data_IF_788547599887
#
_entry.id   IF_788547599887
#
_cell.length_a   1.000
_cell.length_b   1.000
_cell.length_c   1.000
_cell.angle_alpha   90.00
_cell.angle_beta   90.00
_cell.angle_gamma   90.00
#
_symmetry.space_group_name_H-M   'P 1'
#
loop_
_entity.id
_entity.type
_entity.pdbx_description
1 polymer ?
#
# COMPACT_ATOMS: atom_id res chain seq x y z
N UNK A 1 -18.10 7.23 -3.00
CA UNK A 1 -17.45 7.85 -2.04
C UNK A 1 -15.78 7.10 -2.10
N UNK A 2 -14.93 7.46 -2.38
CA UNK A 2 -13.76 6.74 -2.39
C UNK A 2 -12.63 7.87 -1.55
N UNK A 3 -12.40 6.77 -0.59
CA UNK A 3 -11.44 7.32 0.54
C UNK A 3 -10.14 7.54 -0.03
N UNK A 4 -9.72 9.04 -0.19
CA UNK A 4 -8.19 9.21 -0.54
C UNK A 4 -7.18 8.72 0.54
N UNK A 5 -6.32 7.48 0.21
CA UNK A 5 -5.37 7.07 0.77
C UNK A 5 -4.01 7.85 0.81
N UNK A 6 -3.53 8.38 1.69
CA UNK A 6 -2.09 8.90 2.14
C UNK A 6 -1.06 7.69 2.71
N UNK A 7 -0.15 7.93 2.06
CA UNK A 7 0.80 7.64 2.77
C UNK A 7 1.84 7.95 3.69
N UNK A 8 1.78 7.75 4.81
CA UNK A 8 2.43 8.17 5.92
C UNK A 8 3.75 7.89 5.89
N UNK A 9 4.37 6.75 5.78
CA UNK A 9 5.92 6.53 5.85
C UNK A 9 5.77 5.62 4.93
N UNK A 10 6.53 5.54 3.62
CA UNK A 10 7.71 4.93 2.90
C UNK A 10 8.94 4.37 3.27
N UNK A 11 9.40 3.37 3.31
CA UNK A 11 10.61 2.63 3.27
C UNK A 11 11.71 3.20 2.26
N UNK A 12 12.68 3.29 2.32
CA UNK A 12 13.49 3.30 0.96
C UNK A 12 13.41 2.88 -0.49
N UNK A 13 13.34 1.70 -0.45
CA UNK A 13 12.92 0.47 -1.22
C UNK A 13 11.67 0.62 -2.24
N UNK A 14 10.48 1.61 -1.68
CA UNK A 14 9.59 1.87 -2.50
C UNK A 14 10.06 3.06 -3.04
N UNK A 15 10.70 3.71 -3.10
CA UNK A 15 11.34 4.76 -3.35
C UNK A 15 12.23 4.18 -4.88
N UNK A 16 13.08 3.39 -4.12
CA UNK A 16 14.32 2.56 -5.23
C UNK A 16 13.76 1.91 -6.34
N UNK A 17 12.37 1.31 -5.61
CA UNK A 17 11.55 0.33 -7.13
C UNK A 17 10.82 1.37 -7.94
N UNK A 18 10.16 2.04 -7.61
CA UNK A 18 9.31 3.28 -8.44
C UNK A 18 10.32 4.18 -8.93
N UNK A 19 11.44 4.88 -8.10
CA UNK A 19 11.96 6.02 -8.65
C UNK A 19 10.94 7.44 -8.38
N UNK A 20 10.36 7.01 -7.05
CA UNK A 20 9.24 8.23 -6.51
C UNK A 20 9.29 8.49 -5.00
N UNK A 21 9.04 9.47 -4.76
CA UNK A 21 9.01 9.67 -3.29
C UNK A 21 7.35 9.99 -3.28
N UNK A 22 6.77 9.53 -1.98
CA UNK A 22 5.88 9.08 -1.83
C UNK A 22 4.91 9.41 -0.70
N UNK A 23 6.25 9.75 0.25
CA UNK A 23 5.92 10.21 1.59
C UNK A 23 4.74 11.62 1.51
N UNK A 24 3.48 11.39 2.16
CA UNK A 24 2.54 12.77 2.25
C UNK A 24 2.07 12.39 0.83
N UNK A 25 2.28 11.41 -0.13
CA UNK A 25 1.33 11.47 -1.43
C UNK A 25 0.30 10.89 -1.53
N UNK A 26 -1.01 10.47 -2.34
CA UNK A 26 -1.60 9.81 -3.37
C UNK A 26 -1.07 8.25 -3.32
N UNK A 27 -1.48 7.65 -2.66
CA UNK A 27 -1.01 5.85 -3.63
C UNK A 27 -1.46 5.88 -5.16
N UNK A 28 -2.62 6.90 -5.46
CA UNK A 28 -2.59 6.97 -7.27
C UNK A 28 -1.11 7.21 -7.84
N UNK A 29 -0.14 7.97 -7.29
CA UNK A 29 1.17 8.34 -7.94
C UNK A 29 1.65 6.78 -8.62
N UNK A 30 0.89 5.61 -8.01
CA UNK A 30 1.91 4.81 -8.45
C UNK A 30 1.18 3.77 -9.33
N UNK A 31 1.91 3.00 -10.19
CA UNK A 31 1.17 2.45 -11.37
C UNK A 31 -0.54 1.45 -10.75
N UNK A 32 -1.21 2.00 -11.96
CA UNK A 32 -2.47 1.65 -11.68
C UNK A 32 -3.25 0.52 -10.65
N UNK A 33 -2.68 -0.78 -11.40
CA UNK A 33 -2.50 -1.82 -10.51
C UNK A 33 -2.65 -2.40 -9.12
N UNK A 34 -0.91 -1.58 -9.27
CA UNK A 34 -0.20 -1.51 -7.67
C UNK A 34 -1.36 -0.40 -6.60
N UNK A 35 -1.52 0.49 -7.25
CA UNK A 35 -2.48 1.43 -6.27
C UNK A 35 -3.94 1.02 -5.85
N UNK A 36 -4.60 0.25 -7.25
CA UNK A 36 -5.85 -0.48 -6.85
C UNK A 36 -5.71 -1.74 -5.52
N UNK A 37 -4.75 -2.03 -5.91
CA UNK A 37 -4.38 -3.40 -4.57
C UNK A 37 -4.14 -2.46 -2.87
N UNK A 38 -3.69 -1.52 -3.49
CA UNK A 38 -3.06 -0.65 -1.97
C UNK A 38 -4.66 -0.67 -1.50
N UNK A 39 -5.70 0.45 -2.38
CA UNK A 39 -6.58 1.06 -1.85
C UNK A 39 -7.50 -0.27 -1.82
N UNK A 40 -7.70 -1.54 -2.31
CA UNK A 40 -8.79 -2.48 -1.98
C UNK A 40 -8.33 -2.74 -0.56
N UNK A 41 -6.43 -3.08 0.00
CA UNK A 41 -6.39 -3.56 1.03
C UNK A 41 -6.76 -1.81 2.12
N UNK A 42 -6.39 -1.53 2.00
CA UNK A 42 -7.28 -0.16 2.70
C UNK A 42 -8.67 -0.22 3.23
N UNK A 43 -9.44 -0.58 2.82
CA UNK A 43 -11.02 -0.54 2.46
C UNK A 43 -10.86 -1.63 3.45
N UNK A 44 -10.68 -2.84 3.05
CA UNK A 44 -10.99 -4.14 3.63
C UNK A 44 -9.95 -4.04 5.26
N UNK A 45 -9.26 -3.24 5.66
CA UNK A 45 -8.52 -3.16 6.74
C UNK A 45 -9.73 -2.04 7.64
N UNK A 46 -10.47 -1.37 6.78
CA UNK A 46 -11.10 -0.12 7.49
C UNK A 46 -12.37 -1.50 7.82
N UNK A 47 -13.17 -2.06 7.07
CA UNK A 47 -14.13 -2.54 6.66
C UNK A 47 -13.96 -3.79 7.96
N UNK A 48 -12.98 -4.62 7.76
CA UNK A 48 -12.98 -5.56 9.42
C UNK A 48 -12.43 -4.89 10.58
N UNK A 49 -12.09 -3.71 10.73
CA UNK A 49 -11.64 -3.23 11.84
C UNK A 49 -10.50 -4.26 12.72
N UNK A 50 -9.53 -4.79 11.58
CA UNK A 50 -8.85 -5.53 11.59
C UNK A 50 -7.62 -5.71 10.99
N UNK A 51 -6.25 -6.06 11.52
CA UNK A 51 -5.05 -6.09 10.85
C UNK A 51 -5.32 -6.65 9.49
N UNK A 52 -4.59 -6.93 8.23
CA UNK A 52 -4.61 -7.39 7.27
C UNK A 52 -3.39 -7.56 6.18
N UNK A 53 -3.13 -9.01 5.93
CA UNK A 53 -1.94 -9.40 5.29
C UNK A 53 -2.06 -9.71 3.96
N UNK A 54 -1.17 -9.10 3.11
CA UNK A 54 -1.47 -9.51 1.57
C UNK A 54 -0.19 -9.89 1.02
N UNK A 55 -0.30 -11.08 0.17
CA UNK A 55 0.99 -11.22 -0.30
C UNK A 55 1.10 -11.72 -2.07
N UNK A 56 1.88 -10.92 -2.89
CA UNK A 56 1.89 -10.37 -4.37
C UNK A 56 3.21 -10.69 -5.36
N UNK A 57 2.78 -11.36 -6.09
CA UNK A 57 4.45 -11.22 -6.94
C UNK A 57 4.77 -10.15 -7.86
N UNK A 58 5.34 -9.19 -7.74
CA UNK A 58 5.74 -8.28 -9.06
C UNK A 58 6.24 -8.74 -10.02
N UNK A 59 5.14 -9.20 -10.89
CA UNK A 59 6.20 -9.67 -12.31
C UNK A 59 5.91 -8.66 -13.55
N UNK A 60 6.45 -7.48 -12.70
CA UNK A 60 6.22 -6.09 -13.40
C UNK A 60 7.15 -4.80 -13.04
N UNK A 61 7.78 -4.92 -12.64
CA UNK A 61 8.63 -3.93 -11.69
C UNK A 61 10.40 -4.64 -12.55
N UNK A 62 10.83 -3.13 -13.62
CA UNK A 62 11.74 -3.72 -14.40
C UNK A 62 13.17 -4.12 -13.18
N UNK A 63 13.62 -5.31 -13.98
CA UNK A 63 14.77 -5.80 -12.97
C UNK A 63 14.48 -6.38 -11.41
N UNK A 64 13.07 -6.61 -11.32
CA UNK A 64 12.49 -7.82 -10.11
C UNK A 64 11.72 -8.52 -10.11
N UNK A 65 11.67 -9.58 -11.34
CA UNK A 65 11.23 -10.73 -11.62
C UNK A 65 11.10 -11.17 -10.76
N UNK A 66 10.46 -11.83 -10.34
CA UNK A 66 10.42 -13.38 -8.97
C UNK A 66 10.05 -12.51 -7.68
N UNK A 67 10.67 -11.03 -7.67
CA UNK A 67 10.76 -10.68 -6.03
C UNK A 67 8.71 -10.42 -5.67
N UNK A 68 8.36 -11.71 -4.69
CA UNK A 68 7.33 -11.05 -3.87
C UNK A 68 7.37 -9.72 -2.96
N UNK A 69 5.81 -9.05 -3.03
CA UNK A 69 5.64 -8.35 -2.38
C UNK A 69 4.53 -7.95 -1.68
N UNK A 70 4.81 -8.04 0.11
CA UNK A 70 4.10 -8.53 0.78
C UNK A 70 3.67 -6.81 1.63
N UNK A 71 2.26 -7.06 1.62
CA UNK A 71 1.55 -5.49 2.14
C UNK A 71 1.04 -5.88 3.43
N UNK A 72 1.28 -5.27 4.45
CA UNK A 72 0.62 -5.19 5.80
C UNK A 72 0.01 -4.14 6.45
N UNK A 73 -1.53 -3.73 6.41
CA UNK A 73 -2.22 -2.77 6.77
C UNK A 73 -2.88 -3.15 8.01
N UNK A 74 -2.45 -1.93 8.60
CA UNK A 74 -3.29 -2.19 10.69
C UNK A 74 -4.37 -0.82 10.29
N UNK A 75 -5.73 -0.82 11.37
CA UNK A 75 -6.32 0.14 11.31
C UNK A 75 -5.25 1.42 12.61
N UNK A 76 -5.41 2.22 12.92
CA UNK A 76 -4.59 2.85 13.44
C UNK A 76 -5.70 3.21 14.72
N UNK A 77 -7.15 3.42 14.49
CA UNK A 77 -8.02 3.15 15.45
C UNK A 77 -9.12 2.63 15.08
N UNK A 78 -10.19 2.15 16.08
CA UNK A 78 -10.88 1.29 15.93
C UNK A 78 -12.34 1.91 15.55
N UNK A 79 -11.83 3.12 15.38
CA UNK A 79 -13.40 3.96 14.93
C UNK A 79 -13.00 5.14 13.28
N UNK A 80 -11.71 5.26 13.66
CA UNK A 80 -11.14 5.82 12.73
C UNK A 80 -10.93 5.26 11.04
N UNK A 81 -10.66 6.17 9.83
CA UNK A 81 -10.68 5.83 8.82
C UNK A 81 -9.11 5.54 8.49
N UNK A 82 -8.01 6.40 8.96
CA UNK A 82 -6.90 6.22 8.77
C UNK A 82 -6.31 4.55 9.35
N UNK A 83 -5.50 4.56 8.30
CA UNK A 83 -4.39 3.09 8.18
C UNK A 83 -3.11 3.26 8.32
N UNK A 84 -2.46 2.31 9.55
CA UNK A 84 -1.09 1.84 9.01
C UNK A 84 -0.85 1.25 7.86
N UNK A 85 0.15 1.35 6.68
CA UNK A 85 0.48 0.33 5.97
C UNK A 85 1.74 0.33 5.42
N UNK A 86 2.42 -1.03 5.30
CA UNK A 86 3.88 -1.11 5.45
C UNK A 86 4.05 -1.80 4.01
N UNK A 87 4.61 -1.57 3.12
CA UNK A 87 5.08 -2.87 2.22
C UNK A 87 6.82 -3.04 1.77
N UNK A 88 6.29 -4.66 1.78
CA UNK A 88 8.16 -5.24 1.74
C UNK A 88 8.37 -6.20 0.73
#
# INVERSE_FOLDING_TARGET
GGADFTVRVCGTALTDIFGIELRGESVRLLPETLAARMILSGQRCIALRAPIRGHSQISRAPGQDFQGVEICAVPISNDGETIDMILA
#
